data_IF_728155849804
#
_entry.id   IF_728155849804
#
_cell.length_a   1.000
_cell.length_b   1.000
_cell.length_c   1.000
_cell.angle_alpha   90.00
_cell.angle_beta   90.00
_cell.angle_gamma   90.00
#
_symmetry.space_group_name_H-M   'P 1'
#
loop_
_entity.id
_entity.type
_entity.pdbx_description
1 polymer ?
#
# COMPACT_ATOMS: atom_id res chain seq x y z
N UNK A 1 -2.83 -1.53 12.96
CA UNK A 1 -2.13 -0.78 12.00
C UNK A 1 -2.73 0.85 12.65
N UNK A 2 -3.83 0.73 12.67
CA UNK A 2 -4.68 2.48 13.48
C UNK A 2 -4.47 2.59 14.08
N UNK A 3 -3.99 1.74 15.71
CA UNK A 3 -3.31 2.30 16.81
C UNK A 3 -2.09 2.52 16.90
N UNK A 4 -1.58 1.73 15.97
CA UNK A 4 0.18 2.14 15.82
C UNK A 4 0.61 3.86 14.84
N UNK A 5 -0.65 3.82 13.99
CA UNK A 5 -0.81 5.40 13.63
C UNK A 5 -1.47 6.30 14.38
N UNK A 6 -1.86 5.98 15.39
CA UNK A 6 -2.40 6.64 16.75
C UNK A 6 -1.18 7.23 17.42
N UNK A 7 -0.36 6.28 17.90
CA UNK A 7 0.97 6.08 18.49
C UNK A 7 2.01 6.82 18.29
N UNK A 8 1.85 6.92 17.19
CA UNK A 8 3.16 7.45 15.83
C UNK A 8 2.74 8.97 15.69
N UNK A 9 1.13 9.27 15.67
CA UNK A 9 1.33 11.02 15.80
C UNK A 9 1.05 11.42 16.70
N UNK A 10 0.92 10.70 18.04
CA UNK A 10 1.32 11.19 19.30
C UNK A 10 3.00 11.81 19.88
N UNK A 11 3.74 10.90 18.71
CA UNK A 11 4.93 11.29 18.72
C UNK A 11 5.69 12.00 17.83
N UNK A 12 5.04 12.57 16.63
CA UNK A 12 5.62 13.20 15.70
C UNK A 12 6.10 12.36 15.18
N UNK A 13 6.03 11.16 14.62
CA UNK A 13 6.48 10.23 13.79
C UNK A 13 5.87 9.74 12.51
N UNK A 14 6.31 9.29 11.61
CA UNK A 14 5.89 8.50 10.29
C UNK A 14 5.87 6.56 10.53
N UNK A 15 4.65 6.65 10.22
CA UNK A 15 4.30 4.97 9.96
C UNK A 15 4.82 4.96 8.43
N UNK A 16 5.97 3.77 8.42
CA UNK A 16 6.26 3.41 7.14
C UNK A 16 5.88 2.19 6.77
N UNK A 17 5.26 1.83 5.79
CA UNK A 17 5.15 0.96 5.47
C UNK A 17 5.19 -0.15 3.91
N UNK A 18 5.64 -1.51 4.05
CA UNK A 18 5.88 -2.10 2.75
C UNK A 18 4.34 -2.81 2.91
N UNK A 19 3.78 -2.39 1.89
CA UNK A 19 2.27 -2.64 1.36
C UNK A 19 2.28 -3.93 0.52
N UNK A 20 2.00 -5.33 1.09
CA UNK A 20 1.54 -6.21 0.61
C UNK A 20 0.63 -6.92 1.41
N UNK A 21 -0.71 -7.42 1.03
CA UNK A 21 -1.86 -8.36 1.34
C UNK A 21 -1.78 -9.79 1.31
N UNK A 22 -0.99 -10.11 2.61
CA UNK A 22 -0.61 -11.86 2.63
C UNK A 22 -1.56 -12.62 2.11
N UNK A 23 -2.82 -12.52 1.95
CA UNK A 23 -3.82 -13.28 1.50
C UNK A 23 -4.29 -13.45 -0.23
N UNK A 24 -3.39 -12.08 -0.78
CA UNK A 24 -3.13 -11.62 -2.24
C UNK A 24 -1.70 -12.36 -2.88
N UNK A 25 -0.88 -12.84 -1.96
CA UNK A 25 0.22 -13.03 -2.59
C UNK A 25 0.32 -14.43 -3.32
N UNK A 26 -0.54 -15.22 -2.96
CA UNK A 26 -0.97 -16.57 -4.00
C UNK A 26 0.36 -17.38 -4.47
N UNK A 27 1.58 -16.89 -3.21
CA UNK A 27 3.02 -17.78 -3.35
C UNK A 27 3.70 -17.01 -5.22
N UNK A 28 3.47 -16.19 -5.54
CA UNK A 28 3.79 -15.42 -6.72
C UNK A 28 5.40 -14.91 -6.17
N UNK A 29 6.28 -14.96 -6.97
CA UNK A 29 7.51 -14.83 -7.21
C UNK A 29 8.23 -13.34 -8.35
N UNK A 30 6.77 -13.34 -9.13
CA UNK A 30 6.91 -12.36 -9.99
C UNK A 30 5.56 -11.85 -10.19
N UNK A 31 5.73 -10.16 -10.99
CA UNK A 31 4.71 -9.75 -11.33
C UNK A 31 3.83 -10.81 -12.03
N UNK A 32 2.10 -10.60 -11.76
CA UNK A 32 1.16 -11.15 -12.60
C UNK A 32 0.87 -10.62 -13.69
N UNK A 33 1.11 -10.75 -14.89
CA UNK A 33 1.08 -10.35 -16.39
C UNK A 33 1.93 -11.36 -17.25
N UNK A 34 1.93 -10.69 -18.29
CA UNK A 34 2.54 -11.49 -19.31
C UNK A 34 4.09 -12.29 -19.34
N UNK A 35 4.72 -11.74 -18.57
CA UNK A 35 6.24 -12.78 -18.53
C UNK A 35 5.48 -13.64 -17.09
N UNK A 36 4.92 -13.95 -16.07
CA UNK A 36 4.77 -15.12 -15.68
C UNK A 36 4.07 -15.90 -16.35
N UNK A 37 2.92 -15.49 -16.92
CA UNK A 37 2.14 -16.44 -17.91
C UNK A 37 3.14 -17.75 -19.11
N UNK A 38 4.22 -16.41 -19.37
CA UNK A 38 4.64 -17.05 -20.85
C UNK A 38 5.18 -17.96 -20.24
N UNK A 39 6.44 -17.40 -18.80
CA UNK A 39 7.21 -18.57 -18.49
C UNK A 39 6.46 -19.70 -17.07
N UNK A 40 5.45 -19.79 -17.04
CA UNK A 40 4.79 -20.83 -16.25
C UNK A 40 4.89 -20.66 -14.72
N UNK A 41 5.36 -19.06 -14.16
CA UNK A 41 5.30 -18.84 -12.90
C UNK A 41 4.21 -18.23 -12.14
N UNK A 42 3.92 -18.17 -10.94
CA UNK A 42 3.15 -17.86 -9.51
C UNK A 42 3.29 -16.12 -9.85
N UNK A 43 2.17 -15.38 -10.41
CA UNK A 43 2.65 -13.74 -10.21
C UNK A 43 1.95 -13.32 -9.05
N UNK A 44 1.92 -12.16 -8.51
CA UNK A 44 1.90 -11.62 -7.35
C UNK A 44 0.90 -10.34 -8.18
N UNK A 45 -0.68 -10.65 -8.02
CA UNK A 45 -1.21 -9.16 -8.50
C UNK A 45 -1.16 -7.82 -7.97
N UNK A 46 -1.26 -6.80 -8.81
CA UNK A 46 -1.20 -5.53 -8.49
C UNK A 46 -2.31 -5.33 -7.30
N UNK A 47 -3.45 -5.90 -7.25
CA UNK A 47 -4.11 -5.45 -5.84
C UNK A 47 -3.30 -5.88 -4.11
N UNK A 48 -2.60 -6.85 -4.67
CA UNK A 48 -1.71 -6.88 -3.21
C UNK A 48 -1.06 -6.43 -2.78
N UNK A 49 -0.45 -4.70 -3.50
CA UNK A 49 -0.21 -3.81 -3.07
C UNK A 49 -1.55 -2.76 -2.90
N UNK A 50 -1.61 -2.67 -3.46
CA UNK A 50 -2.99 -0.93 -4.02
C UNK A 50 -4.10 -1.51 -3.06
N UNK A 51 -4.12 -2.34 -2.61
CA UNK A 51 -5.64 -2.57 -1.54
C UNK A 51 -4.65 -2.33 0.18
N UNK A 52 -4.21 -2.87 0.64
CA UNK A 52 -3.08 -2.20 1.07
C UNK A 52 -2.91 -0.55 1.73
N UNK A 53 -2.49 -0.09 0.39
CA UNK A 53 -2.64 1.70 0.51
C UNK A 53 -3.84 2.36 0.66
N UNK A 54 -4.62 1.84 -0.03
CA UNK A 54 -6.05 2.15 0.10
C UNK A 54 -6.57 2.14 1.46
N UNK A 55 -6.42 1.06 2.11
CA UNK A 55 -7.08 0.76 3.41
C UNK A 55 -6.40 1.55 4.37
N UNK A 56 -4.73 2.41 4.24
CA UNK A 56 -4.16 2.84 4.87
C UNK A 56 -3.77 4.23 4.85
N UNK A 57 -4.21 4.83 3.94
CA UNK A 57 -4.42 6.15 3.91
C UNK A 57 -5.82 6.96 4.46
N UNK A 58 -6.36 5.87 4.37
CA UNK A 58 -8.20 6.19 5.44
C UNK A 58 -7.63 6.09 6.86
N UNK A 59 -6.79 5.05 7.11
CA UNK A 59 -6.80 5.05 8.64
C UNK A 59 -5.24 6.11 9.39
N UNK A 60 -4.72 6.63 8.19
CA UNK A 60 -3.38 7.74 8.15
C UNK A 60 -4.57 8.79 9.00
N UNK A 61 -5.73 9.35 7.54
CA UNK A 61 -6.20 10.25 7.88
C UNK A 61 -7.22 10.54 9.30
N UNK A 62 -7.64 9.50 9.66
CA UNK A 62 -8.10 8.77 10.81
C UNK A 62 -7.50 9.10 11.97
N UNK A 63 -6.30 8.85 12.14
CA UNK A 63 -5.25 9.13 13.03
C UNK A 63 -4.62 10.39 13.23
N UNK A 64 -4.65 11.19 11.86
CA UNK A 64 -3.80 12.41 11.98
C UNK A 64 -2.13 12.04 11.49
N UNK A 65 -1.86 10.81 11.07
CA UNK A 65 -0.59 10.12 10.93
C UNK A 65 0.16 10.94 9.55
N UNK A 66 1.44 11.11 9.91
CA UNK A 66 2.60 11.00 8.49
C UNK A 66 2.57 9.25 8.18
N UNK A 67 1.71 9.14 7.21
CA UNK A 67 1.97 7.94 6.39
C UNK A 67 3.37 7.58 5.10
N UNK A 68 3.61 7.14 4.60
CA UNK A 68 4.89 7.14 4.25
C UNK A 68 4.56 5.26 3.22
N UNK A 69 4.37 5.21 1.67
CA UNK A 69 4.23 4.43 1.31
C UNK A 69 5.38 3.80 0.92
N UNK A 70 5.98 2.49 0.87
CA UNK A 70 7.33 2.24 0.50
C UNK A 70 7.43 1.78 -0.69
N UNK A 71 8.57 2.15 -1.88
CA UNK A 71 8.20 1.02 -3.35
C UNK A 71 7.63 0.89 -4.10
N UNK A 72 6.36 1.77 -4.16
CA UNK A 72 5.40 1.71 -5.58
C UNK A 72 5.94 0.91 -6.44
N UNK A 73 5.02 0.16 -7.02
CA UNK A 73 5.15 -0.68 -8.24
C UNK A 73 3.64 -0.25 -8.90
N UNK A 74 2.93 -0.24 -8.46
CA UNK A 74 1.05 -0.63 -9.32
C UNK A 74 1.20 0.96 -9.77
N UNK A 75 0.12 1.01 -10.93
CA UNK A 75 -0.88 2.20 -11.23
C UNK A 75 -2.33 2.39 -10.55
N UNK A 76 -2.27 1.63 -10.08
CA UNK A 76 -3.79 1.38 -8.89
C UNK A 76 -3.14 2.25 -7.62
N UNK A 77 -1.58 1.78 -6.94
CA UNK A 77 -1.27 2.22 -5.90
C UNK A 77 -1.07 4.17 -6.31
N UNK A 78 -0.49 4.42 -7.43
CA UNK A 78 -0.24 5.80 -7.52
C UNK A 78 -1.32 6.49 -7.77
N UNK A 79 -2.14 5.62 -8.18
CA UNK A 79 -3.94 6.49 -7.98
C UNK A 79 -4.44 6.79 -6.80
N UNK A 80 -4.05 5.85 -5.96
CA UNK A 80 -4.70 6.04 -4.66
C UNK A 80 -4.05 6.94 -3.93
N UNK A 81 -2.40 7.10 -3.72
CA UNK A 81 -2.05 7.87 -3.50
C UNK A 81 -2.49 9.36 -3.44
N UNK A 82 -2.19 9.96 -4.87
CA UNK A 82 -2.50 10.74 -5.80
C UNK A 82 -3.98 11.65 -5.19
N UNK A 83 -4.88 10.42 -5.07
CA UNK A 83 -6.37 10.61 -4.57
C UNK A 83 -6.75 11.27 -3.21
N UNK A 84 -5.14 10.43 -2.47
CA UNK A 84 -5.63 10.87 -0.66
C UNK A 84 -4.57 11.92 -0.45
N UNK A 85 -3.62 12.61 -1.10
CA UNK A 85 -3.10 13.75 -0.75
C UNK A 85 -3.94 14.91 -1.61
N UNK A 86 -5.12 14.66 -2.53
CA UNK A 86 -5.96 15.64 -3.07
C UNK A 86 -6.82 16.08 -1.97
N UNK A 87 -7.10 14.94 -0.93
CA UNK A 87 -8.16 14.94 0.06
C UNK A 87 -7.33 15.62 1.42
N UNK A 88 -5.95 14.83 1.68
CA UNK A 88 -5.36 15.59 2.56
C UNK A 88 -4.81 17.27 2.10
N UNK A 89 -5.84 18.18 2.03
CA UNK A 89 -4.75 19.82 2.53
C UNK A 89 -4.05 19.96 2.86
N UNK A 90 -2.45 19.79 2.25
CA UNK A 90 -1.45 20.26 2.64
C UNK A 90 -1.31 21.12 3.29
#
# INVERSE_FOLDING_TARGET
>A
MYEAMKQAASLDQAIVAHCEDNSLIYGGCVHEGEFSKANGLNGIPSICESVHIARDVLLAEAANCHYHVCHISTKESVRVVRDAKKQASV
#
